data_IF_736376344457
#
_entry.id   IF_736376344457
#
_cell.length_a   1.000
_cell.length_b   1.000
_cell.length_c   1.000
_cell.angle_alpha   90.00
_cell.angle_beta   90.00
_cell.angle_gamma   90.00
#
_symmetry.space_group_name_H-M   'P 1'
#
loop_
_entity.id
_entity.type
_entity.pdbx_description
1 polymer ?
#
# COMPACT_ATOMS: atom_id res chain seq x y z
N UNK A 1 -8.03 5.69 42.34
CA UNK A 1 -8.49 6.73 41.29
C UNK A 1 -8.05 6.23 39.79
N UNK A 2 -8.92 5.47 38.77
CA UNK A 2 -8.61 5.08 37.91
C UNK A 2 -8.14 6.00 37.24
N UNK A 3 -7.05 5.79 36.72
CA UNK A 3 -7.01 6.88 35.18
C UNK A 3 -7.33 6.09 34.13
N UNK A 4 -8.12 6.70 33.66
CA UNK A 4 -8.97 6.66 32.41
C UNK A 4 -7.93 6.65 31.33
N UNK A 5 -6.81 5.38 30.79
CA UNK A 5 -6.53 5.47 29.74
C UNK A 5 -7.35 5.76 28.52
N UNK A 6 -7.48 6.37 27.76
CA UNK A 6 -8.38 6.77 26.67
C UNK A 6 -7.36 6.67 25.56
N UNK A 7 -7.27 4.90 25.37
CA UNK A 7 -6.76 4.52 24.49
C UNK A 7 -7.40 4.93 23.01
N UNK A 8 -6.53 5.64 21.89
CA UNK A 8 -6.58 5.90 20.97
C UNK A 8 -7.12 4.59 19.92
N UNK A 9 -8.44 4.21 19.92
CA UNK A 9 -8.93 3.70 18.80
C UNK A 9 -8.28 3.38 17.62
N UNK A 10 -7.45 2.39 17.45
CA UNK A 10 -6.97 2.16 16.10
C UNK A 10 -8.22 2.31 15.18
N UNK A 11 -7.65 3.83 14.19
CA UNK A 11 -8.27 3.87 13.01
C UNK A 11 -8.00 2.77 12.09
N UNK A 12 -9.31 2.53 11.40
CA UNK A 12 -9.28 1.64 10.59
C UNK A 12 -9.22 1.99 8.66
N UNK A 13 -8.04 1.76 8.53
CA UNK A 13 -7.75 2.01 7.07
C UNK A 13 -8.33 1.02 5.63
N UNK A 14 -8.53 1.67 4.85
CA UNK A 14 -9.32 1.13 3.43
C UNK A 14 -7.57 0.28 2.64
N UNK A 15 -6.37 0.39 2.92
CA UNK A 15 -5.64 -0.32 2.06
C UNK A 15 -4.43 -0.35 3.30
N UNK A 16 -3.78 -1.58 3.35
CA UNK A 16 -2.56 -2.09 4.02
C UNK A 16 -1.30 -1.05 4.23
N UNK A 17 -1.71 0.33 4.06
CA UNK A 17 -0.28 1.42 3.85
C UNK A 17 0.29 1.91 5.23
N UNK A 18 -0.66 1.80 6.60
CA UNK A 18 -0.21 2.23 7.90
C UNK A 18 -0.02 1.11 8.76
N UNK A 19 1.08 0.75 9.26
CA UNK A 19 1.01 -0.29 9.96
C UNK A 19 0.69 0.00 11.53
N UNK A 20 0.94 0.90 12.21
CA UNK A 20 0.73 1.74 13.38
C UNK A 20 -1.31 1.69 13.38
N UNK A 21 -1.75 1.03 12.41
CA UNK A 21 -3.57 1.18 12.46
C UNK A 21 -3.69 -0.36 11.36
N UNK A 22 -4.97 -0.84 11.93
CA UNK A 22 -5.93 -1.75 11.15
C UNK A 22 -6.13 -1.72 9.79
N UNK A 23 -5.81 -2.90 9.37
CA UNK A 23 -5.97 -3.08 7.59
C UNK A 23 -7.45 -3.02 7.17
N UNK A 24 -8.60 -2.47 7.43
CA UNK A 24 -10.03 -2.76 6.89
C UNK A 24 -10.47 -3.27 5.09
N UNK A 25 -9.58 -2.55 4.57
CA UNK A 25 -9.86 -2.95 3.15
C UNK A 25 -11.34 -3.03 2.15
N UNK A 26 -11.66 -3.67 1.54
CA UNK A 26 -12.81 -3.45 0.48
C UNK A 26 -12.93 -4.74 0.08
N UNK A 27 -13.57 -5.39 -0.61
CA UNK A 27 -13.78 -6.26 -2.09
C UNK A 27 -14.34 -5.96 -2.96
N UNK A 28 -12.65 -5.94 -3.90
CA UNK A 28 -12.92 -5.40 -5.26
C UNK A 28 -13.87 -5.99 -6.50
N UNK A 29 -14.83 -5.48 -6.71
CA UNK A 29 -15.81 -6.05 -7.38
C UNK A 29 -15.59 -6.78 -8.89
N UNK A 30 -16.10 -7.84 -9.31
CA UNK A 30 -16.39 -8.67 -10.52
C UNK A 30 -17.35 -8.40 -11.00
N UNK A 31 -18.11 -8.08 -11.60
CA UNK A 31 -19.45 -7.57 -11.93
C UNK A 31 -19.96 -8.95 -12.94
N UNK A 32 -19.78 -10.11 -12.57
CA UNK A 32 -20.30 -11.11 -13.77
C UNK A 32 -20.54 -12.23 -13.17
N UNK A 33 -22.00 -12.45 -13.45
CA UNK A 33 -23.07 -13.59 -14.01
C UNK A 33 -21.79 -14.75 -14.35
N UNK A 34 -23.17 -15.74 -14.10
CA UNK A 34 -22.38 -16.68 -15.06
C UNK A 34 -22.39 -17.15 -16.39
N UNK A 35 -22.95 -16.19 -17.36
CA UNK A 35 -23.23 -16.04 -18.71
C UNK A 35 -22.12 -15.24 -18.94
N UNK A 36 -21.84 -14.05 -18.05
CA UNK A 36 -20.88 -13.11 -18.21
C UNK A 36 -19.07 -13.59 -18.63
N UNK A 37 -19.33 -14.67 -17.52
CA UNK A 37 -18.06 -15.60 -17.29
C UNK A 37 -17.65 -16.25 -18.59
N UNK A 38 -19.10 -16.98 -19.24
CA UNK A 38 -18.93 -17.82 -20.13
C UNK A 38 -18.12 -17.05 -21.79
N UNK A 39 -18.68 -15.52 -22.10
CA UNK A 39 -18.68 -14.83 -22.58
C UNK A 39 -17.29 -14.28 -22.86
N UNK A 40 -16.73 -14.10 -21.81
CA UNK A 40 -15.90 -13.44 -20.86
C UNK A 40 -14.40 -14.29 -21.79
N UNK A 41 -14.84 -15.40 -21.21
CA UNK A 41 -13.48 -16.26 -21.78
C UNK A 41 -13.20 -16.28 -23.16
N UNK A 42 -14.01 -15.95 -23.97
CA UNK A 42 -13.81 -15.59 -25.23
C UNK A 42 -13.56 -14.62 -25.45
N UNK A 43 -13.86 -13.28 -24.92
CA UNK A 43 -12.99 -12.05 -24.88
C UNK A 43 -11.51 -12.03 -25.12
N UNK A 44 -11.08 -12.06 -26.36
CA UNK A 44 -9.30 -11.27 -26.61
C UNK A 44 -9.11 -9.81 -26.09
N UNK A 45 -8.36 -10.34 -25.35
CA UNK A 45 -7.27 -8.65 -25.46
C UNK A 45 -7.04 -8.38 -26.20
N UNK A 46 -7.28 -7.06 -26.55
CA UNK A 46 -6.88 -5.92 -27.64
C UNK A 46 -5.51 -5.55 -26.98
N UNK A 47 -4.35 -4.96 -28.10
CA UNK A 47 -3.68 -4.01 -27.99
C UNK A 47 -4.11 -2.57 -27.71
N UNK A 48 -4.75 -2.51 -26.49
CA UNK A 48 -5.21 -1.58 -25.89
C UNK A 48 -5.08 -1.16 -24.41
N UNK A 49 -5.32 0.28 -24.44
CA UNK A 49 -4.73 0.55 -23.08
C UNK A 49 -5.93 1.50 -22.63
N UNK A 50 -5.95 1.61 -21.26
CA UNK A 50 -7.25 2.59 -20.71
C UNK A 50 -6.75 2.96 -19.44
N UNK A 51 -6.65 4.74 -20.06
CA UNK A 51 -6.14 5.78 -18.79
C UNK A 51 -7.14 5.68 -17.66
N UNK A 52 -6.21 6.13 -16.52
CA UNK A 52 -7.00 5.58 -15.38
C UNK A 52 -7.20 7.76 -14.53
N UNK A 53 -7.66 7.96 -15.39
CA UNK A 53 -8.38 9.70 -14.79
C UNK A 53 -9.46 10.21 -15.40
N UNK A 54 -10.45 10.17 -14.47
CA UNK A 54 -11.76 10.56 -14.98
C UNK A 54 -12.23 12.15 -15.05
N UNK A 55 -11.51 12.89 -14.70
CA UNK A 55 -11.37 14.18 -14.77
C UNK A 55 -10.11 15.09 -15.90
N UNK A 56 -10.42 15.72 -16.85
CA UNK A 56 -9.52 16.27 -17.53
C UNK A 56 -8.57 16.75 -16.77
N UNK A 57 -8.67 17.68 -15.39
CA UNK A 57 -7.36 18.11 -15.16
C UNK A 57 -6.14 17.15 -15.08
N UNK A 58 -6.81 15.96 -14.56
CA UNK A 58 -5.34 14.68 -14.57
C UNK A 58 -4.91 14.75 -15.47
N UNK A 59 -5.49 15.17 -16.18
CA UNK A 59 -4.20 14.42 -18.05
C UNK A 59 -3.70 16.00 -18.51
N UNK A 60 -3.69 16.22 -17.29
CA UNK A 60 -2.85 18.20 -17.46
C UNK A 60 -1.02 17.52 -17.26
N UNK A 61 -0.26 17.80 -18.96
CA UNK A 61 1.09 17.69 -19.00
C UNK A 61 1.56 16.05 -18.64
N UNK A 62 0.55 15.54 -19.14
CA UNK A 62 1.01 14.12 -19.77
C UNK A 62 0.89 13.61 -21.12
N UNK A 63 0.82 14.49 -22.07
CA UNK A 63 1.10 14.04 -23.26
C UNK A 63 1.87 13.58 -24.01
N UNK A 64 3.44 13.86 -23.47
CA UNK A 64 4.72 12.82 -23.87
C UNK A 64 4.69 11.70 -23.69
N UNK A 65 4.12 11.43 -22.16
CA UNK A 65 4.10 10.18 -21.29
C UNK A 65 3.38 9.24 -22.26
N UNK A 66 1.92 9.81 -23.19
CA UNK A 66 0.70 8.96 -23.49
C UNK A 66 1.40 9.19 -24.84
N UNK A 67 2.13 9.56 -25.46
CA UNK A 67 2.20 9.53 -27.38
C UNK A 67 3.26 8.84 -26.95
N UNK A 68 4.10 8.12 -26.16
CA UNK A 68 5.29 6.89 -25.75
C UNK A 68 4.02 5.88 -25.69
N UNK A 69 3.04 5.89 -25.29
CA UNK A 69 2.29 4.53 -24.72
C UNK A 69 1.32 4.31 -26.39
N UNK A 70 0.35 5.62 -26.93
CA UNK A 70 0.58 5.54 -28.29
C UNK A 70 1.27 4.61 -29.43
N UNK A 71 2.51 5.13 -29.33
CA UNK A 71 3.08 4.61 -30.43
C UNK A 71 2.94 2.61 -30.75
N UNK A 72 2.58 2.24 -29.35
CA UNK A 72 2.52 0.82 -29.48
C UNK A 72 1.16 0.58 -29.29
N UNK A 73 0.21 1.06 -28.68
CA UNK A 73 -1.62 0.78 -28.23
C UNK A 73 -1.91 1.72 -28.47
N UNK A 74 -3.75 1.46 -28.89
CA UNK A 74 -4.79 2.34 -29.03
C UNK A 74 -4.64 2.79 -27.17
N UNK A 75 -4.93 4.58 -27.04
CA UNK A 75 -5.03 4.96 -25.74
C UNK A 75 -6.78 4.91 -25.67
N UNK A 76 -7.01 4.86 -24.44
CA UNK A 76 -8.90 4.78 -24.15
C UNK A 76 -8.92 5.41 -22.98
N UNK A 77 -9.95 6.46 -23.06
CA UNK A 77 -10.15 7.03 -21.94
C UNK A 77 -12.08 6.92 -21.51
N UNK A 78 -11.93 7.19 -20.18
CA UNK A 78 -13.61 6.95 -19.74
C UNK A 78 -13.69 8.96 -19.08
N UNK A 79 -13.73 9.87 -19.43
CA UNK A 79 -13.48 11.05 -19.07
C UNK A 79 -14.72 11.87 -19.41
N UNK A 80 -14.99 12.87 -18.34
CA UNK A 80 -16.38 13.12 -18.50
C UNK A 80 -16.50 14.31 -19.25
N UNK A 81 -17.42 14.42 -20.32
CA UNK A 81 -17.65 15.17 -21.84
C UNK A 81 -17.18 16.08 -21.97
N UNK A 82 -17.46 17.29 -20.40
CA UNK A 82 -17.10 18.52 -20.07
C UNK A 82 -15.85 18.72 -19.91
N UNK A 83 -15.19 19.52 -21.11
CA UNK A 83 -13.99 19.83 -20.95
C UNK A 83 -12.56 19.22 -21.48
N UNK A 84 -12.62 18.61 -22.20
CA UNK A 84 -11.63 17.77 -22.68
C UNK A 84 -10.19 18.41 -23.12
N UNK A 85 -10.07 19.13 -22.29
CA UNK A 85 -8.20 20.71 -23.09
C UNK A 85 -7.68 19.63 -23.05
N UNK A 86 -6.99 18.60 -21.79
CA UNK A 86 -6.00 18.73 -21.72
C UNK A 86 -5.50 16.99 -22.56
N UNK A 87 -6.76 16.36 -22.34
CA UNK A 87 -6.77 14.96 -23.17
C UNK A 87 -6.00 15.30 -25.00
N UNK A 88 -4.94 14.50 -25.32
CA UNK A 88 -4.79 14.43 -26.27
C UNK A 88 -5.84 13.69 -27.88
N UNK A 89 -5.80 14.53 -29.14
CA UNK A 89 -7.04 14.15 -29.29
C UNK A 89 -7.37 12.83 -30.10
N UNK A 90 -5.87 11.63 -30.43
CA UNK A 90 -6.32 10.22 -30.48
C UNK A 90 -6.87 9.48 -29.58
N UNK A 91 -7.17 10.21 -28.17
CA UNK A 91 -7.71 9.00 -26.86
C UNK A 91 -9.30 9.25 -27.54
N UNK A 92 -9.94 7.40 -27.43
CA UNK A 92 -10.75 7.26 -27.98
C UNK A 92 -11.60 7.39 -26.57
N UNK A 93 -12.29 8.33 -26.42
CA UNK A 93 -13.16 8.77 -24.95
C UNK A 93 -14.50 8.23 -25.04
N UNK A 94 -14.76 6.86 -24.06
CA UNK A 94 -15.98 6.32 -23.89
C UNK A 94 -16.90 7.13 -22.68
N UNK A 95 -16.18 7.60 -22.36
CA UNK A 95 -17.55 9.00 -21.56
C UNK A 95 -17.73 8.11 -19.85
N UNK A 96 -18.02 8.58 -18.98
CA UNK A 96 -18.48 8.01 -17.99
C UNK A 96 -19.05 6.29 -17.73
N UNK A 97 -18.85 5.33 -17.96
CA UNK A 97 -19.58 3.89 -18.14
C UNK A 97 -19.86 3.39 -16.90
N UNK A 98 -21.00 2.47 -16.90
CA UNK A 98 -21.60 1.70 -15.76
C UNK A 98 -20.34 0.94 -15.39
N UNK A 99 -20.76 0.64 -13.87
CA UNK A 99 -19.36 -0.53 -13.90
C UNK A 99 -19.61 -1.53 -14.40
N UNK A 100 -20.56 -2.20 -15.02
CA UNK A 100 -20.59 -3.28 -16.02
C UNK A 100 -20.29 -3.35 -16.72
N UNK A 101 -19.92 -2.06 -18.05
CA UNK A 101 -19.43 -2.01 -19.17
C UNK A 101 -18.02 -1.87 -18.97
N UNK A 102 -17.68 -0.75 -17.82
CA UNK A 102 -15.91 -0.64 -17.32
C UNK A 102 -15.12 -2.20 -16.94
N UNK A 103 -16.03 -3.25 -16.33
CA UNK A 103 -15.45 -4.56 -16.50
C UNK A 103 -15.07 -5.12 -18.07
N UNK A 104 -16.04 -4.90 -19.07
CA UNK A 104 -15.83 -5.67 -20.33
C UNK A 104 -14.83 -4.89 -20.81
N UNK A 105 -14.77 -3.02 -20.81
CA UNK A 105 -13.61 -2.56 -21.20
C UNK A 105 -12.23 -2.73 -20.82
N UNK A 106 -12.24 -3.00 -19.51
CA UNK A 106 -11.15 -3.36 -18.83
C UNK A 106 -10.70 -5.33 -19.05
N UNK A 107 -11.77 -5.91 -19.53
CA UNK A 107 -10.96 -7.26 -20.18
C UNK A 107 -10.63 -7.40 -21.54
N UNK A 108 -11.06 -6.41 -22.05
CA UNK A 108 -10.55 -6.10 -24.04
C UNK A 108 -8.61 -5.14 -23.23
N UNK A 109 -8.95 -5.04 -22.52
CA UNK A 109 -7.80 -3.72 -22.29
C UNK A 109 -6.10 -4.74 -21.64
N UNK A 110 -5.11 -4.52 -21.84
CA UNK A 110 -4.33 -4.84 -22.11
C UNK A 110 -3.23 -4.17 -20.66
N UNK A 111 -3.22 -2.74 -21.08
CA UNK A 111 -2.65 -2.12 -20.00
C UNK A 111 -3.61 -0.93 -19.48
N UNK A 112 -3.41 -0.58 -18.19
CA UNK A 112 -3.98 0.18 -17.76
C UNK A 112 -3.04 1.52 -17.15
N UNK A 113 -3.51 2.59 -17.22
CA UNK A 113 -2.37 3.58 -17.26
C UNK A 113 -2.61 4.41 -15.99
N UNK A 114 -1.92 5.16 -15.23
CA UNK A 114 -2.10 5.72 -14.30
C UNK A 114 -1.09 7.13 -14.53
N UNK A 115 -1.84 8.05 -14.31
CA UNK A 115 -1.60 9.51 -14.67
C UNK A 115 -0.64 10.16 -13.23
N UNK A 116 -0.57 9.52 -12.19
CA UNK A 116 -0.10 9.82 -10.92
C UNK A 116 -1.27 10.91 -9.91
N UNK A 117 -2.67 10.86 -10.23
CA UNK A 117 -3.95 10.95 -9.63
C UNK A 117 -4.98 10.57 -9.73
N UNK A 118 -5.69 9.73 -8.94
CA UNK A 118 -5.89 10.03 -7.62
C UNK A 118 -4.65 9.12 -7.41
N UNK A 119 -4.59 9.24 -5.95
CA UNK A 119 -3.97 8.10 -5.09
C UNK A 119 -4.75 7.28 -4.22
N UNK A 120 -4.18 5.71 -4.51
CA UNK A 120 -4.57 4.73 -3.66
C UNK A 120 -6.07 4.55 -4.01
N UNK A 121 -6.29 4.68 -5.02
CA UNK A 121 -7.72 4.73 -5.67
C UNK A 121 -7.89 2.94 -5.84
N UNK A 122 -9.61 2.47 -5.71
CA UNK A 122 -9.71 0.74 -6.23
C UNK A 122 -9.30 0.51 -7.60
N UNK A 123 -9.54 1.46 -8.44
CA UNK A 123 -9.69 1.10 -10.15
C UNK A 123 -8.11 0.14 -10.59
N UNK A 124 -6.98 0.71 -10.01
CA UNK A 124 -5.73 -0.30 -10.43
C UNK A 124 -5.87 -2.07 -10.04
N UNK A 125 -7.27 -1.93 -8.76
CA UNK A 125 -6.96 -3.53 -8.58
C UNK A 125 -8.35 -4.09 -9.26
N UNK A 126 -9.21 -3.38 -9.90
CA UNK A 126 -10.22 -3.55 -10.27
C UNK A 126 -9.23 -4.02 -11.79
N UNK A 127 -8.89 -3.25 -12.43
CA UNK A 127 -7.77 -3.68 -13.47
C UNK A 127 -7.27 -5.05 -13.65
N UNK A 128 -6.09 -5.11 -12.37
CA UNK A 128 -5.60 -6.02 -12.25
C UNK A 128 -6.38 -7.28 -12.21
N UNK A 129 -7.32 -7.21 -11.14
CA UNK A 129 -8.28 -8.64 -11.47
C UNK A 129 -8.52 -8.82 -12.89
N UNK A 130 -8.89 -7.77 -13.86
CA UNK A 130 -9.28 -8.03 -15.16
C UNK A 130 -8.21 -8.38 -16.07
N UNK A 131 -6.72 -8.54 -15.29
CA UNK A 131 -5.91 -9.21 -16.16
C UNK A 131 -4.87 -7.98 -16.68
N UNK A 132 -5.33 -6.61 -16.74
CA UNK A 132 -4.43 -5.68 -16.88
C UNK A 132 -3.18 -5.65 -16.20
N UNK A 133 -2.32 -5.14 -17.10
CA UNK A 133 -0.65 -4.64 -16.53
C UNK A 133 -1.51 -3.02 -16.16
N UNK A 134 -0.38 -2.77 -14.69
CA UNK A 134 -1.07 -1.53 -14.05
C UNK A 134 0.17 -1.01 -14.27
N UNK A 135 0.72 0.28 -15.28
CA UNK A 135 1.19 1.33 -15.66
C UNK A 135 1.30 2.22 -14.11
N UNK A 136 2.25 2.09 -13.05
CA UNK A 136 1.83 3.31 -11.77
C UNK A 136 3.02 3.79 -11.24
N UNK A 137 2.97 5.30 -11.82
CA UNK A 137 3.73 6.56 -11.63
C UNK A 137 4.36 6.49 -10.40
N UNK A 138 5.69 6.67 -10.34
CA UNK A 138 6.72 6.55 -9.14
C UNK A 138 6.99 7.69 -8.87
N UNK A 139 7.20 8.04 -7.66
CA UNK A 139 7.24 9.48 -6.66
C UNK A 139 8.76 9.49 -6.11
N UNK A 140 9.45 10.22 -6.70
CA UNK A 140 10.95 10.36 -6.24
C UNK A 140 10.77 12.41 -6.52
N UNK A 141 10.89 12.70 -5.49
CA UNK A 141 10.97 12.23 -4.10
C UNK A 141 9.09 11.66 -3.61
N UNK A 142 9.36 11.37 -2.74
CA UNK A 142 7.97 10.33 -2.43
C UNK A 142 6.36 11.37 -1.90
N UNK A 143 5.45 11.13 -2.29
CA UNK A 143 4.84 12.02 -2.07
C UNK A 143 3.91 12.37 -0.54
N UNK A 144 3.68 13.38 0.07
CA UNK A 144 3.12 13.37 1.25
C UNK A 144 2.83 14.97 2.13
N UNK A 145 2.29 14.87 2.98
CA UNK A 145 1.36 16.41 3.37
C UNK A 145 3.12 17.47 3.39
N UNK A 146 4.10 17.33 3.67
CA UNK A 146 5.54 17.95 3.70
C UNK A 146 5.67 18.63 2.09
N UNK A 147 5.30 17.38 0.93
CA UNK A 147 5.37 18.42 -0.63
C UNK A 147 4.45 18.68 -1.41
N UNK A 148 3.23 17.87 -1.08
CA UNK A 148 2.28 17.86 -1.82
C UNK A 148 1.11 18.63 -1.23
N UNK A 149 0.23 19.52 -1.76
CA UNK A 149 -0.66 20.11 -1.57
C UNK A 149 -1.96 19.21 -1.19
N UNK A 150 -2.48 18.09 -1.61
CA UNK A 150 -3.77 16.63 -1.53
C UNK A 150 -3.08 16.19 -0.16
N UNK A 151 -2.25 16.57 0.05
CA UNK A 151 -1.98 15.76 1.70
C UNK A 151 -2.09 16.55 3.19
N UNK A 152 -1.54 18.11 2.50
CA UNK A 152 -1.39 19.18 3.56
C UNK A 152 -2.86 18.66 4.31
N UNK A 153 -2.81 18.96 5.79
CA UNK A 153 -3.15 18.98 6.78
C UNK A 153 -4.02 17.38 7.17
N UNK A 154 -3.89 16.78 6.29
CA UNK A 154 -3.71 14.99 7.06
C UNK A 154 -3.22 14.21 7.93
N UNK A 155 -3.38 14.03 9.26
CA UNK A 155 -2.97 13.61 10.25
C UNK A 155 -2.19 11.99 10.34
N UNK A 156 -1.22 12.78 9.17
CA UNK A 156 -0.10 11.62 8.73
C UNK A 156 0.81 12.06 7.69
N UNK A 157 2.27 11.83 9.15
CA UNK A 157 3.58 11.68 7.47
C UNK A 157 4.12 10.71 6.84
N UNK A 158 3.20 9.99 6.38
CA UNK A 158 3.29 8.61 5.42
C UNK A 158 4.07 9.67 4.19
N UNK A 159 4.39 8.82 3.68
CA UNK A 159 5.22 9.38 1.84
C UNK A 159 4.37 8.03 0.95
N UNK A 160 4.32 8.47 0.16
CA UNK A 160 4.02 7.83 -1.20
C UNK A 160 5.04 7.57 -2.05
N UNK A 161 5.20 6.13 -1.84
CA UNK A 161 6.71 5.87 -3.19
C UNK A 161 5.67 6.01 -4.46
N UNK A 162 4.40 5.86 -4.80
CA UNK A 162 4.71 5.64 -6.04
C UNK A 162 2.73 6.21 -5.74
N UNK A 163 2.02 5.88 -7.14
CA UNK A 163 0.18 6.39 -7.01
C UNK A 163 -0.51 5.38 -6.11
N UNK A 164 0.17 4.12 -6.36
CA UNK A 164 -0.70 2.82 -5.62
C UNK A 164 0.60 1.94 -4.87
N UNK A 165 0.56 2.94 -3.75
CA UNK A 165 1.99 1.60 -3.07
C UNK A 165 1.93 0.81 -2.65
N UNK A 166 0.05 0.13 -2.46
CA UNK A 166 0.46 -0.96 -2.07
C UNK A 166 0.75 -2.17 -3.44
N UNK A 167 -0.21 -1.71 -4.42
CA UNK A 167 -0.05 -2.35 -5.96
C UNK A 167 1.24 -2.37 -5.90
N UNK A 168 2.26 -1.66 -5.70
CA UNK A 168 4.17 -1.77 -5.91
C UNK A 168 4.43 -2.86 -5.01
N UNK A 169 3.91 -2.47 -3.65
CA UNK A 169 5.01 -3.44 -2.77
C UNK A 169 3.96 -4.81 -2.54
N UNK A 170 3.13 -4.92 -2.66
CA UNK A 170 2.19 -6.12 -2.72
C UNK A 170 1.71 -7.09 -3.77
N UNK A 171 1.61 -6.13 -4.65
CA UNK A 171 1.37 -7.81 -6.02
C UNK A 171 2.44 -7.17 -6.82
N UNK A 172 3.19 -5.97 -7.14
CA UNK A 172 4.32 -5.79 -7.83
C UNK A 172 4.46 -6.76 -9.55
N UNK A 173 5.79 -6.98 -10.27
CA UNK A 173 5.64 -7.59 -11.41
C UNK A 173 5.23 -8.98 -11.45
N UNK A 174 4.75 -9.46 -12.55
CA UNK A 174 4.42 -8.75 -14.06
C UNK A 174 3.10 -7.46 -13.69
N UNK A 175 2.33 -7.97 -13.35
CA UNK A 175 0.98 -6.91 -12.90
C UNK A 175 0.98 -5.59 -13.12
N UNK A 176 2.07 -5.08 -11.91
CA UNK A 176 2.60 -3.36 -11.85
C UNK A 176 3.91 -3.20 -11.92
N UNK A 177 3.63 -2.14 -13.22
CA UNK A 177 5.32 -1.68 -13.80
C UNK A 177 5.15 -0.65 -12.70
N UNK A 178 5.85 -0.31 -11.79
CA UNK A 178 5.90 1.13 -11.33
C UNK A 178 7.42 1.76 -11.95
N UNK A 179 6.99 3.29 -12.45
CA UNK A 179 7.87 3.45 -13.40
C UNK A 179 7.90 5.47 -13.39
N UNK A 180 9.11 5.76 -13.30
CA UNK A 180 9.25 7.68 -13.51
C UNK A 180 9.07 7.95 -14.73
N UNK A 181 7.42 8.02 -14.86
CA UNK A 181 6.72 9.02 -15.91
C UNK A 181 7.41 10.17 -16.41
N UNK A 182 8.50 10.58 -16.13
CA UNK A 182 9.34 11.17 -17.24
C UNK A 182 10.79 10.89 -17.92
N UNK A 183 10.38 9.43 -17.25
CA UNK A 183 11.99 8.54 -17.85
C UNK A 183 11.12 7.77 -19.30
N UNK A 184 11.33 8.38 -20.15
CA UNK A 184 10.90 7.95 -21.58
C UNK A 184 11.20 6.89 -22.00
N UNK A 185 12.72 6.39 -22.04
CA UNK A 185 12.83 5.32 -22.26
C UNK A 185 13.04 4.09 -20.68
N UNK A 186 12.37 4.59 -19.36
CA UNK A 186 12.04 3.27 -18.81
C UNK A 186 10.50 3.32 -18.71
N UNK A 187 9.31 4.51 -19.70
CA UNK A 187 8.05 3.88 -19.48
C UNK A 187 8.41 2.90 -20.97
N UNK A 188 9.12 3.64 -22.08
CA UNK A 188 9.11 2.50 -23.20
C UNK A 188 9.27 1.18 -22.75
N UNK A 189 10.04 0.69 -22.24
CA UNK A 189 10.89 -0.46 -21.92
C UNK A 189 9.62 -1.21 -21.29
N UNK A 190 8.83 -0.71 -20.22
CA UNK A 190 7.32 -1.32 -19.70
C UNK A 190 6.50 -1.44 -20.16
N UNK A 191 6.24 -0.27 -21.34
CA UNK A 191 5.53 -0.89 -22.54
C UNK A 191 5.72 -1.86 -23.45
N UNK A 192 6.70 -2.19 -23.87
CA UNK A 192 7.15 -2.87 -25.17
C UNK A 192 7.42 -4.37 -23.79
N UNK A 193 7.60 -4.37 -22.51
CA UNK A 193 7.38 -5.81 -21.74
C UNK A 193 6.20 -6.45 -21.58
N UNK A 194 5.13 -5.28 -21.09
CA UNK A 194 3.83 -5.46 -21.09
C UNK A 194 2.80 -5.94 -22.36
N UNK A 195 3.49 -5.41 -23.55
CA UNK A 195 3.09 -5.88 -25.03
C UNK A 195 3.53 -7.67 -25.10
N UNK A 196 4.15 -7.98 -24.36
CA UNK A 196 4.98 -9.42 -24.46
C UNK A 196 4.22 -10.55 -23.58
N UNK A 197 4.23 -9.53 -22.75
CA UNK A 197 3.29 -10.54 -21.38
C UNK A 197 1.66 -11.18 -21.51
N UNK A 198 1.59 -12.42 -21.26
CA UNK A 198 0.03 -13.02 -21.78
C UNK A 198 0.19 -13.09 -19.32
N UNK A 199 -0.82 -11.87 -19.11
CA UNK A 199 -0.67 -11.76 -17.83
C UNK A 199 -2.26 -12.71 -17.53
N UNK A 200 -2.99 -13.32 -16.46
CA UNK A 200 -3.68 -14.14 -16.25
C UNK A 200 -4.41 -12.61 -14.96
N UNK A 201 -5.60 -13.45 -14.98
CA UNK A 201 -6.33 -12.23 -13.80
C UNK A 201 -5.77 -12.64 -12.56
N UNK A 202 -5.83 -11.62 -11.75
CA UNK A 202 -4.83 -11.75 -10.22
C UNK A 202 -5.69 -10.72 -9.39
N UNK A 203 -6.27 -10.92 -8.16
CA UNK A 203 -6.69 -10.66 -7.23
C UNK A 203 -6.01 -10.98 -5.96
N UNK A 204 -5.40 -10.17 -5.31
CA UNK A 204 -5.16 -10.50 -3.97
C UNK A 204 -6.44 -10.94 -3.06
N UNK A 205 -5.74 -12.22 -1.96
CA UNK A 205 -6.72 -12.93 -1.15
C UNK A 205 -7.73 -12.19 -0.28
N UNK A 206 -7.15 -10.65 -0.43
CA UNK A 206 -7.28 -9.79 0.68
C UNK A 206 -8.65 -8.67 0.48
N UNK A 207 -8.86 -8.78 -0.87
CA UNK A 207 -9.69 -8.39 -1.36
C UNK A 207 -10.42 -8.89 -2.21
N UNK A 208 -10.89 -10.00 -2.13
CA UNK A 208 -11.59 -10.99 -2.05
C UNK A 208 -12.73 -11.18 -0.93
N UNK A 209 -14.51 -11.71 -1.62
CA UNK A 209 -15.36 -11.75 -0.26
C UNK A 209 -14.94 -12.59 0.75
N UNK A 210 -14.41 -13.56 0.57
CA UNK A 210 -13.87 -14.26 1.21
C UNK A 210 -12.91 -14.01 2.33
N UNK A 211 -11.60 -13.50 1.65
CA UNK A 211 -10.71 -12.75 2.77
C UNK A 211 -10.97 -11.74 3.38
N UNK A 212 -12.20 -10.88 2.87
CA UNK A 212 -12.30 -9.43 3.58
C UNK A 212 -12.79 -10.09 5.37
N UNK A 213 -13.76 -11.40 4.56
CA UNK A 213 -14.62 -11.93 5.87
C UNK A 213 -13.50 -12.49 7.03
N UNK A 214 -12.94 -13.45 6.49
CA UNK A 214 -11.43 -13.93 7.43
C UNK A 214 -10.61 -12.99 7.82
N UNK A 215 -10.94 -11.71 7.68
CA UNK A 215 -10.06 -10.28 8.37
C UNK A 215 -11.29 -10.25 9.32
N UNK A 216 -12.32 -9.44 9.11
CA UNK A 216 -13.07 -8.80 9.17
C UNK A 216 -13.29 -9.80 10.72
N UNK A 217 -13.82 -11.56 10.41
CA UNK A 217 -13.60 -12.21 11.70
C UNK A 217 -12.82 -12.22 12.47
N UNK A 218 -11.31 -12.00 12.22
CA UNK A 218 -9.84 -12.40 12.80
C UNK A 218 -9.79 -10.92 13.70
N UNK A 219 -10.56 -10.08 13.11
CA UNK A 219 -10.45 -8.57 13.64
C UNK A 219 -12.04 -8.50 15.03
N UNK A 220 -12.75 -9.16 14.67
CA UNK A 220 -13.83 -9.33 15.89
C UNK A 220 -13.35 -9.91 16.59
N UNK A 221 -12.98 -10.97 16.59
CA UNK A 221 -12.86 -12.32 17.25
C UNK A 221 -11.84 -12.36 18.22
N UNK A 222 -10.82 -11.29 17.98
CA UNK A 222 -9.20 -11.48 18.31
C UNK A 222 -8.78 -10.06 18.87
N UNK A 223 -9.30 -8.96 18.55
CA UNK A 223 -8.57 -7.65 18.62
C UNK A 223 -9.72 -7.03 19.28
N UNK A 224 -9.62 -7.18 20.87
CA UNK A 224 -9.73 -6.87 22.44
C UNK A 224 -8.78 -5.65 22.76
N UNK A 225 -9.43 -4.51 23.01
CA UNK A 225 -8.89 -3.27 23.51
C UNK A 225 -9.31 -3.41 24.82
N UNK A 226 -10.36 -3.98 25.20
CA UNK A 226 -11.29 -3.57 26.53
C UNK A 226 -10.68 -4.47 27.75
N UNK A 227 -9.87 -5.75 27.46
CA UNK A 227 -9.66 -6.74 28.41
C UNK A 227 -8.37 -6.94 27.83
N UNK A 228 -7.20 -7.34 29.35
CA UNK A 228 -5.76 -7.52 29.44
C UNK A 228 -5.20 -9.22 28.87
N UNK A 229 -6.45 -10.16 28.64
CA UNK A 229 -6.44 -11.69 28.92
C UNK A 229 -6.20 -12.30 28.26
N UNK A 230 -6.00 -11.77 26.86
CA UNK A 230 -5.21 -12.87 25.69
C UNK A 230 -4.88 -11.47 24.65
N UNK A 231 -3.39 -11.25 24.39
CA UNK A 231 -2.61 -11.03 23.44
C UNK A 231 -2.62 -11.36 22.31
N UNK A 232 -3.12 -10.22 21.10
CA UNK A 232 -3.04 -10.46 19.80
C UNK A 232 -2.61 -9.17 19.08
N UNK A 233 -1.79 -9.65 18.18
CA UNK A 233 -1.37 -11.33 17.60
C UNK A 233 -0.32 -11.58 18.94
N UNK A 234 -0.02 -13.02 18.91
CA UNK A 234 0.45 -13.65 19.72
C UNK A 234 2.29 -13.26 19.99
N UNK A 235 2.65 -13.50 20.85
CA UNK A 235 4.10 -12.79 20.97
C UNK A 235 4.80 -13.67 20.46
N UNK A 236 4.73 -14.85 19.69
CA UNK A 236 5.30 -16.05 19.00
C UNK A 236 5.78 -15.32 17.75
N UNK A 237 4.78 -14.60 16.64
CA UNK A 237 5.16 -13.88 15.93
C UNK A 237 5.79 -12.57 15.33
N UNK A 238 6.34 -12.18 16.81
CA UNK A 238 7.50 -11.27 17.11
C UNK A 238 8.90 -11.41 16.48
N UNK A 239 9.44 -10.63 16.35
CA UNK A 239 10.92 -10.74 14.99
C UNK A 239 11.05 -9.15 14.99
N UNK A 240 11.87 -9.13 15.70
CA UNK A 240 12.98 -8.04 16.25
C UNK A 240 13.89 -7.12 15.03
N UNK A 241 14.04 -6.28 14.56
CA UNK A 241 14.55 -5.88 13.55
C UNK A 241 15.29 -4.66 13.75
N UNK A 242 15.97 -4.20 13.54
CA UNK A 242 17.07 -3.08 13.26
C UNK A 242 16.67 -2.09 12.43
N UNK A 243 16.18 -0.82 12.29
CA UNK A 243 16.13 0.52 11.51
C UNK A 243 17.68 1.04 11.27
N UNK A 244 17.99 1.04 10.67
CA UNK A 244 19.15 2.33 10.30
C UNK A 244 18.94 3.75 10.33
N UNK A 245 20.02 4.46 10.96
CA UNK A 245 19.72 5.63 10.24
C UNK A 245 19.27 6.12 9.67
N UNK A 246 17.92 7.18 9.52
CA UNK A 246 17.29 7.48 8.21
C UNK A 246 16.07 6.32 7.97
N UNK A 247 15.88 5.30 8.34
CA UNK A 247 15.15 4.07 8.07
C UNK A 247 13.81 3.82 9.28
N UNK A 248 12.99 3.61 9.11
CA UNK A 248 11.51 3.89 9.57
C UNK A 248 11.36 1.71 10.10
N UNK A 249 10.78 1.81 11.17
CA UNK A 249 10.20 0.24 11.51
C UNK A 249 9.15 -0.42 10.49
N UNK A 250 8.58 0.78 9.63
CA UNK A 250 7.93 -0.03 8.57
C UNK A 250 8.69 -0.31 7.48
N UNK A 251 9.68 0.25 7.27
CA UNK A 251 10.64 0.14 6.15
C UNK A 251 11.41 -1.19 6.25
N UNK A 252 12.05 -1.00 7.49
CA UNK A 252 12.94 -2.50 7.62
C UNK A 252 12.19 -3.84 7.90
N UNK A 253 10.66 -3.32 8.40
CA UNK A 253 9.37 -4.76 8.51
C UNK A 253 9.68 -5.05 7.42
N UNK A 254 9.32 -4.22 6.14
CA UNK A 254 8.79 -4.57 4.87
C UNK A 254 9.91 -4.94 4.17
N UNK A 255 11.32 -4.19 4.25
CA UNK A 255 12.03 -5.58 3.38
C UNK A 255 12.69 -6.53 3.58
N UNK A 256 12.53 -6.78 4.73
CA UNK A 256 12.15 -8.30 5.65
C UNK A 256 11.14 -9.15 4.84
N UNK A 257 10.32 -8.67 3.98
CA UNK A 257 8.79 -9.51 3.80
C UNK A 257 8.35 -9.74 5.16
N UNK A 258 8.31 -8.71 5.73
CA UNK A 258 7.57 -8.68 7.26
C UNK A 258 6.67 -7.47 7.38
N UNK A 259 5.50 -7.12 8.03
CA UNK A 259 5.02 -6.18 8.57
C UNK A 259 5.69 -5.46 9.77
N UNK A 260 5.45 -4.61 10.44
CA UNK A 260 5.61 -3.60 11.69
C UNK A 260 4.35 -3.96 12.16
N UNK A 261 4.50 -4.56 13.51
CA UNK A 261 3.19 -4.51 14.43
C UNK A 261 3.73 -3.73 15.73
N UNK A 262 2.51 -2.80 15.53
CA UNK A 262 3.22 -1.93 16.79
C UNK A 262 2.26 -2.68 18.32
N UNK A 263 1.65 -3.49 18.37
CA UNK A 263 0.75 -3.99 19.76
C UNK A 263 2.40 -4.55 20.42
N UNK A 264 3.24 -4.86 19.55
CA UNK A 264 4.63 -5.61 20.69
C UNK A 264 5.74 -4.66 20.70
N UNK A 265 5.77 -3.10 20.78
CA UNK A 265 6.72 -2.20 21.40
C UNK A 265 6.86 -2.54 22.58
N UNK A 266 5.61 -2.58 23.13
CA UNK A 266 5.35 -2.90 24.68
C UNK A 266 6.46 -3.33 25.30
N UNK A 267 6.73 -4.61 24.38
CA UNK A 267 8.05 -5.62 24.53
C UNK A 267 8.99 -5.39 24.50
N UNK A 268 9.35 -4.68 23.72
CA UNK A 268 10.57 -3.66 23.35
C UNK A 268 11.01 -2.34 24.47
N UNK A 269 10.40 -2.18 25.60
CA UNK A 269 10.61 -1.22 26.09
C UNK A 269 11.29 -1.14 27.68
N UNK A 270 12.12 -2.17 28.23
CA UNK A 270 12.55 -2.10 28.97
C UNK A 270 13.63 -3.21 29.17
N UNK A 271 15.29 -2.65 29.61
CA UNK A 271 16.25 -3.17 29.44
C UNK A 271 16.11 -4.79 29.47
N UNK A 272 15.50 -5.44 30.61
CA UNK A 272 15.50 -7.01 30.48
C UNK A 272 14.73 -7.64 29.48
N UNK A 273 13.62 -6.97 28.73
CA UNK A 273 13.18 -7.45 27.71
C UNK A 273 14.06 -7.34 26.57
N UNK A 274 14.32 -6.20 26.45
CA UNK A 274 15.77 -5.94 24.73
C UNK A 274 16.94 -6.92 24.76
N UNK A 275 17.40 -7.81 25.96
CA UNK A 275 18.52 -8.17 26.95
C UNK A 275 18.21 -9.91 26.56
N UNK A 276 17.00 -10.27 26.23
CA UNK A 276 16.34 -11.75 25.58
C UNK A 276 16.54 -11.30 23.98
N UNK A 277 16.43 -10.21 23.05
CA UNK A 277 16.84 -10.08 22.09
C UNK A 277 18.00 -10.08 21.68
N UNK A 278 19.08 -9.68 22.61
CA UNK A 278 20.56 -9.83 22.05
C UNK A 278 21.23 -7.71 22.41
N UNK A 279 20.04 -7.26 22.88
CA UNK A 279 20.36 -6.02 22.80
C UNK A 279 20.61 -5.22 24.67
N UNK A 280 22.22 -5.94 24.73
CA UNK A 280 22.33 -4.67 25.99
C UNK A 280 22.90 -3.60 25.94
N UNK A 281 22.12 -2.61 27.10
CA UNK A 281 22.18 -0.99 27.09
C UNK A 281 22.65 -1.35 28.01
N UNK A 282 24.54 -0.32 28.23
CA UNK A 282 25.12 0.00 29.66
C UNK A 282 24.21 0.81 30.04
N UNK A 283 23.35 2.24 29.57
CA UNK A 283 22.54 2.89 29.96
C UNK A 283 21.55 3.57 29.73
N UNK A 284 20.05 3.51 30.26
CA UNK A 284 18.70 4.22 29.66
C UNK A 284 18.27 5.25 30.16
N UNK A 285 17.80 5.65 28.58
CA UNK A 285 17.15 7.19 29.10
C UNK A 285 15.54 6.96 28.83
N UNK A 286 14.72 7.45 29.72
CA UNK A 286 13.36 7.66 28.92
C UNK A 286 13.17 8.89 28.29
N UNK A 287 12.68 8.71 27.07
CA UNK A 287 12.08 10.10 26.28
C UNK A 287 10.87 9.81 25.83
N UNK A 288 10.16 11.01 25.23
CA UNK A 288 8.64 11.26 24.89
C UNK A 288 8.88 11.50 23.40
N UNK A 289 8.92 10.39 22.44
CA UNK A 289 9.54 10.71 21.28
C UNK A 289 8.89 9.73 20.30
N UNK A 290 8.29 9.51 18.90
CA UNK A 290 7.42 8.93 18.06
C UNK A 290 8.79 7.68 17.49
N UNK A 291 9.65 7.94 17.61
CA UNK A 291 11.20 7.48 17.19
C UNK A 291 11.82 6.82 18.12
N UNK A 292 11.24 6.05 19.38
CA UNK A 292 11.91 5.02 20.36
C UNK A 292 10.95 4.13 20.58
N UNK A 293 11.96 2.89 21.03
CA UNK A 293 12.69 2.50 21.55
C UNK A 293 14.12 2.56 20.20
N UNK A 294 14.86 3.24 20.75
CA UNK A 294 16.19 2.73 20.06
C UNK A 294 17.62 2.94 20.53
N UNK A 295 18.23 3.00 20.15
CA UNK A 295 19.36 2.10 20.18
C UNK A 295 20.86 3.28 19.96
N UNK A 296 21.87 3.76 20.69
CA UNK A 296 23.01 4.56 20.35
C UNK A 296 23.98 3.24 20.86
N UNK A 297 24.23 2.45 19.29
CA UNK A 297 25.44 1.28 19.66
C UNK A 297 26.63 1.65 20.01
N UNK A 298 27.42 2.84 19.47
CA UNK A 298 28.56 3.31 20.05
C UNK A 298 28.53 3.34 21.54
N UNK A 299 27.56 3.91 22.03
CA UNK A 299 27.73 4.06 23.50
C UNK A 299 27.22 2.98 24.53
N UNK A 300 26.01 1.66 23.52
CA UNK A 300 25.14 1.35 24.02
C UNK A 300 24.21 1.67 25.19
N UNK A 301 23.91 2.91 24.63
CA UNK A 301 22.45 3.92 25.72
C UNK A 301 21.51 3.36 24.98
N UNK A 302 20.24 3.21 25.44
CA UNK A 302 19.01 2.53 25.05
C UNK A 302 17.70 4.04 25.50
N UNK A 303 17.23 5.23 24.59
CA UNK A 303 16.11 5.15 24.93
C UNK A 303 14.94 4.29 24.80
N UNK A 304 14.48 4.51 25.91
CA UNK A 304 13.04 3.87 25.72
C UNK A 304 12.19 4.82 26.08
N UNK A 305 10.39 4.77 25.64
CA UNK A 305 9.27 5.54 25.41
C UNK A 305 9.29 5.58 26.94
N UNK A 306 8.84 6.57 26.82
CA UNK A 306 8.19 7.50 28.26
C UNK A 306 6.19 7.21 27.58
N UNK A 307 5.95 7.88 26.94
CA UNK A 307 4.49 8.13 27.02
C UNK A 307 4.17 6.90 25.99
N UNK A 308 3.56 5.65 26.27
CA UNK A 308 3.08 3.95 25.30
C UNK A 308 2.24 4.49 24.06
N UNK A 309 1.36 6.24 24.12
CA UNK A 309 0.66 6.56 22.91
C UNK A 309 1.46 6.85 21.82
N UNK A 310 2.85 7.26 21.89
CA UNK A 310 4.02 7.64 21.27
C UNK A 310 4.34 6.46 20.17
N UNK A 311 4.37 5.13 20.71
CA UNK A 311 4.73 4.09 19.86
C UNK A 311 4.71 4.39 18.60
N UNK A 312 5.88 3.81 17.28
CA UNK A 312 5.06 4.52 16.00
C UNK A 312 5.89 3.00 15.47
N UNK A 313 5.48 2.58 14.32
CA UNK A 313 5.88 2.20 13.21
C UNK A 313 6.60 2.82 12.11
N UNK A 314 5.84 4.17 12.14
CA UNK A 314 6.14 5.34 10.81
C UNK A 314 6.98 6.26 12.02
N UNK A 315 8.34 7.03 11.05
CA UNK A 315 9.45 7.80 11.24
C UNK A 315 10.59 7.19 11.78
N UNK A 316 11.81 8.02 11.45
CA UNK A 316 13.48 7.22 11.34
C UNK A 316 13.56 8.01 12.14
N UNK A 317 14.86 7.56 12.56
CA UNK A 317 15.70 8.31 13.61
C UNK A 317 17.07 8.83 12.65
N UNK A 318 17.73 10.08 13.22
CA UNK A 318 18.75 10.60 12.62
C UNK A 318 19.80 10.06 12.37
N UNK A 319 20.09 9.89 13.96
CA UNK A 319 21.47 9.21 14.06
C UNK A 319 21.30 7.68 15.04
N UNK A 320 20.61 7.65 15.69
CA UNK A 320 20.37 6.25 16.28
C UNK A 320 19.56 5.43 15.60
N UNK A 321 19.46 3.58 15.88
CA UNK A 321 19.01 3.19 15.30
C UNK A 321 17.83 2.37 16.02
N UNK A 322 16.81 2.47 15.42
CA UNK A 322 15.35 2.32 16.17
C UNK A 322 14.97 0.52 16.14
N UNK A 323 14.57 -0.12 17.44
CA UNK A 323 14.09 -1.10 17.82
C UNK A 323 12.91 -1.50 17.19
N UNK A 324 12.87 -2.49 16.35
CA UNK A 324 11.87 -2.35 15.29
C UNK A 324 10.73 -3.76 15.77
N UNK A 325 9.29 -4.18 16.16
CA UNK A 325 8.47 -5.01 16.12
C UNK A 325 8.24 -5.24 14.87
N UNK A 326 8.01 -6.50 14.43
CA UNK A 326 8.20 -6.97 12.91
C UNK A 326 7.40 -8.62 13.72
N UNK A 327 5.73 -8.47 12.45
CA UNK A 327 5.91 -9.79 12.72
C UNK A 327 5.78 -10.50 11.30
N UNK A 328 5.51 -11.69 10.86
CA UNK A 328 4.93 -12.02 9.40
C UNK A 328 3.62 -11.88 9.27
N UNK A 329 3.11 -12.31 7.91
CA UNK A 329 1.78 -12.18 7.81
C UNK A 329 1.51 -13.70 6.64
N UNK A 330 0.04 -13.61 6.83
CA UNK A 330 -0.18 -14.54 5.99
C UNK A 330 -0.21 -13.92 4.14
N UNK A 331 0.45 -14.98 3.42
CA UNK A 331 0.72 -14.25 1.87
C UNK A 331 -0.93 -13.89 1.46
N UNK A 332 -1.22 -12.71 0.92
CA UNK A 332 -2.37 -12.07 0.42
C UNK A 332 -3.29 -11.93 1.31
N UNK A 333 -3.09 -12.12 2.28
CA UNK A 333 -3.74 -11.48 3.76
C UNK A 333 -2.69 -10.41 5.25
N UNK A 334 -2.31 -9.39 4.35
CA UNK A 334 -1.43 -8.50 5.34
C UNK A 334 -1.73 -8.34 7.09
N UNK A 335 -3.10 -8.42 7.02
CA UNK A 335 -3.86 -8.14 8.14
C UNK A 335 -3.43 -9.31 9.48
N UNK A 336 -3.00 -10.18 9.15
CA UNK A 336 -3.20 -11.82 9.78
C UNK A 336 -1.82 -12.23 9.57
N UNK A 337 -0.94 -12.64 10.80
CA UNK A 337 0.00 -13.18 10.88
C UNK A 337 -0.15 -14.75 10.56
N UNK A 338 0.71 -15.90 10.67
CA UNK A 338 0.05 -17.30 9.91
C UNK A 338 -0.38 -17.82 11.51
N UNK A 339 -0.40 -17.33 12.92
CA UNK A 339 -1.18 -17.93 14.04
C UNK A 339 -2.00 -17.07 14.71
N UNK A 340 -2.55 -16.44 13.47
CA UNK A 340 -2.99 -15.12 14.23
C UNK A 340 -5.00 -15.85 14.36
N UNK A 341 -4.97 -16.44 13.82
CA UNK A 341 -6.51 -17.51 13.36
C UNK A 341 -6.88 -18.47 14.53
#
# INVERSE_FOLDING_TARGET
MAEDNQEFRDPVWWQAHTPDNSFLGFVVEQHLNTSDIRHMNDIKRQNQSLVYGKVDNFWKDKSGYLDIIHTYMEVHGTVHEKGTVHMPNYVKNHGILSGRDLQFLLRETKLFVGLGFPYEGPAPLEAIANGCAFLNPKFNPPKSSRNTEFFKGKPTLRELTSQHPYAEVYIGKPYVWTVDINNHEEVEKAVKAILSQKNEPYLPYEFTCEGMLQRVSGLIEKQDFCHGQVMWPPLSALQVKFAEAGRSCKQVCQENQLICEPSYFQHLNKDKDLAKFGIQCQTTETVNEIVVPSVDEKKKHCFLQGDLLLFSCAGHHSIHKRICPCRDYMKGQVALCKDCL
#
